data_IF_068201950161
#
_entry.id   IF_068201950161
#
_cell.length_a   1.000
_cell.length_b   1.000
_cell.length_c   1.000
_cell.angle_alpha   90.00
_cell.angle_beta   90.00
_cell.angle_gamma   90.00
#
_symmetry.space_group_name_H-M   'P 1'
#
loop_
_entity.id
_entity.type
_entity.pdbx_description
1 polymer ?
#
# COMPACT_ATOMS: atom_id res chain seq x y z
N UNK A 1 -14.38 -29.71 -23.46
CA UNK A 1 -15.61 -28.10 -23.96
C UNK A 1 -14.47 -27.48 -23.02
N UNK A 2 -13.83 -26.01 -23.26
CA UNK A 2 -13.52 -24.91 -22.23
C UNK A 2 -14.35 -24.62 -22.49
N UNK A 3 -14.36 -23.74 -20.46
CA UNK A 3 -15.35 -23.03 -19.89
C UNK A 3 -15.12 -21.79 -19.99
N UNK A 4 -16.05 -21.13 -19.41
CA UNK A 4 -15.61 -18.96 -19.06
C UNK A 4 -14.23 -19.10 -18.61
N UNK A 5 -14.25 -19.91 -17.48
CA UNK A 5 -12.70 -19.79 -16.97
C UNK A 5 -11.78 -19.84 -17.58
N UNK A 6 -11.77 -20.97 -18.36
CA UNK A 6 -10.54 -21.38 -19.22
C UNK A 6 -10.44 -19.99 -20.28
N UNK A 7 -11.14 -19.66 -20.99
CA UNK A 7 -11.13 -18.78 -22.25
C UNK A 7 -10.22 -17.24 -21.04
N UNK A 8 -10.83 -17.09 -20.01
CA UNK A 8 -10.66 -15.74 -19.09
C UNK A 8 -8.84 -15.91 -18.67
N UNK A 9 -8.83 -16.98 -18.75
CA UNK A 9 -7.29 -17.65 -18.15
C UNK A 9 -5.95 -17.47 -19.60
N UNK A 10 -7.04 -18.13 -20.80
CA UNK A 10 -5.98 -18.11 -21.97
C UNK A 10 -5.76 -16.44 -22.12
N UNK A 11 -6.78 -15.71 -22.32
CA UNK A 11 -6.81 -14.09 -22.53
C UNK A 11 -5.79 -13.20 -21.68
N UNK A 12 -5.48 -13.72 -20.68
CA UNK A 12 -4.38 -13.40 -19.65
C UNK A 12 -3.04 -13.75 -20.07
N UNK A 13 -2.95 -15.41 -20.11
CA UNK A 13 -1.39 -15.35 -20.38
C UNK A 13 -0.84 -14.81 -21.50
N UNK A 14 -1.75 -14.75 -22.64
CA UNK A 14 -1.61 -14.36 -24.03
C UNK A 14 -0.70 -13.21 -23.88
N UNK A 15 -2.07 -12.12 -22.44
CA UNK A 15 -1.56 -10.76 -22.77
C UNK A 15 -0.60 -10.02 -21.66
N UNK A 16 0.54 -9.97 -21.78
CA UNK A 16 2.01 -10.29 -20.16
C UNK A 16 1.97 -8.60 -20.43
N UNK A 17 0.84 -7.18 -20.15
CA UNK A 17 1.34 -6.18 -19.97
C UNK A 17 1.22 -5.71 -18.76
N UNK A 18 2.07 -4.69 -18.49
CA UNK A 18 2.66 -4.46 -17.14
C UNK A 18 3.22 -5.47 -15.99
N UNK A 19 3.91 -4.72 -14.80
CA UNK A 19 4.46 -5.30 -14.07
C UNK A 19 4.02 -7.01 -13.39
N UNK A 20 5.03 -7.31 -12.87
CA UNK A 20 4.82 -8.63 -12.23
C UNK A 20 3.47 -9.05 -11.13
N UNK A 21 3.36 -7.88 -10.09
CA UNK A 21 2.03 -7.34 -9.28
C UNK A 21 1.02 -7.29 -10.14
N UNK A 22 0.76 -6.32 -11.06
CA UNK A 22 -0.15 -5.60 -11.76
C UNK A 22 -0.70 -6.78 -12.31
N UNK A 23 0.27 -7.65 -12.88
CA UNK A 23 -0.50 -9.47 -13.89
C UNK A 23 -1.11 -9.98 -12.88
N UNK A 24 -0.39 -10.44 -12.00
CA UNK A 24 -0.88 -10.96 -10.51
C UNK A 24 -2.44 -10.33 -10.00
N UNK A 25 -2.41 -9.46 -9.35
CA UNK A 25 -3.62 -8.75 -9.14
C UNK A 25 -4.82 -8.90 -10.06
N UNK A 26 -4.59 -8.85 -11.98
CA UNK A 26 -5.26 -8.59 -12.87
C UNK A 26 -5.99 -10.36 -12.67
N UNK A 27 -4.86 -11.49 -12.65
CA UNK A 27 -5.22 -12.76 -12.67
C UNK A 27 -6.25 -12.78 -11.52
N UNK A 28 -5.95 -12.47 -10.18
CA UNK A 28 -6.46 -13.03 -9.18
C UNK A 28 -8.36 -12.10 -9.31
N UNK A 29 -8.36 -10.73 -9.84
CA UNK A 29 -9.76 -10.06 -10.07
C UNK A 29 -10.42 -10.74 -10.76
N UNK A 30 -9.99 -10.87 -12.40
CA UNK A 30 -10.48 -11.65 -13.24
C UNK A 30 -11.05 -13.40 -12.94
N UNK A 31 -9.80 -14.19 -12.47
CA UNK A 31 -10.24 -15.59 -12.01
C UNK A 31 -11.44 -15.09 -10.86
N UNK A 32 -11.74 -14.40 -9.91
CA UNK A 32 -12.86 -14.43 -8.99
C UNK A 32 -14.50 -13.67 -10.48
N UNK A 33 -13.78 -12.67 -10.81
CA UNK A 33 -15.13 -11.89 -11.99
C UNK A 33 -15.55 -13.55 -12.87
N UNK A 34 -14.64 -14.68 -13.18
CA UNK A 34 -14.95 -15.62 -14.12
C UNK A 34 -15.51 -16.85 -13.29
N UNK A 35 -15.42 -17.01 -11.94
CA UNK A 35 -16.18 -18.26 -11.36
C UNK A 35 -17.39 -17.30 -10.43
N UNK A 36 -17.78 -15.83 -10.39
CA UNK A 36 -18.98 -15.27 -10.19
C UNK A 36 -19.77 -15.47 -11.49
N UNK A 37 -19.90 -15.05 -12.83
CA UNK A 37 -20.12 -15.06 -13.59
C UNK A 37 -20.42 -16.64 -13.90
N UNK A 38 -19.34 -17.58 -14.11
CA UNK A 38 -19.66 -19.26 -14.47
C UNK A 38 -20.69 -19.69 -13.37
N UNK A 39 -20.59 -19.21 -12.00
CA UNK A 39 -21.67 -19.79 -10.96
C UNK A 39 -23.26 -19.01 -11.36
N UNK A 40 -23.13 -18.32 -11.80
CA UNK A 40 -24.24 -17.63 -12.06
C UNK A 40 -25.72 -17.52 -13.59
N UNK A 41 -24.58 -17.86 -14.52
CA UNK A 41 -24.81 -18.02 -15.82
C UNK A 41 -24.46 -19.49 -16.81
N UNK A 42 -25.19 -20.64 -16.52
CA UNK A 42 -24.78 -21.64 -16.96
C UNK A 42 -24.54 -21.54 -18.50
N UNK A 43 -23.37 -21.94 -19.02
CA UNK A 43 -23.01 -22.04 -20.46
C UNK A 43 -22.05 -20.55 -20.70
N UNK A 44 -22.25 -19.88 -20.40
CA UNK A 44 -21.63 -18.21 -20.43
C UNK A 44 -20.40 -18.92 -21.63
N UNK A 45 -19.73 -17.89 -22.03
CA UNK A 45 -18.53 -17.56 -22.87
C UNK A 45 -18.23 -16.40 -23.11
N UNK A 46 -16.64 -16.49 -22.98
CA UNK A 46 -16.12 -14.98 -23.47
C UNK A 46 -16.46 -14.53 -24.23
N UNK A 47 -17.08 -15.40 -25.85
CA UNK A 47 -17.44 -14.76 -26.81
C UNK A 47 -18.99 -14.28 -26.80
N UNK A 48 -19.65 -14.60 -25.68
CA UNK A 48 -21.53 -14.77 -25.62
C UNK A 48 -21.49 -13.26 -24.26
N UNK A 49 -20.40 -12.55 -23.35
CA UNK A 49 -20.65 -11.89 -22.19
C UNK A 49 -21.30 -10.36 -23.20
N UNK A 50 -22.24 -10.12 -22.52
CA UNK A 50 -22.84 -8.68 -22.91
C UNK A 50 -23.72 -7.68 -22.00
N UNK A 51 -24.30 -7.11 -22.09
CA UNK A 51 -24.43 -5.83 -21.29
C UNK A 51 -25.24 -6.85 -19.46
N UNK A 52 -25.93 -7.86 -19.70
CA UNK A 52 -27.14 -8.26 -19.18
C UNK A 52 -25.70 -8.87 -17.89
N UNK A 53 -24.71 -9.73 -18.11
CA UNK A 53 -23.79 -10.08 -17.45
C UNK A 53 -22.73 -9.21 -16.91
N UNK A 54 -22.58 -8.35 -17.22
CA UNK A 54 -21.80 -7.05 -16.80
C UNK A 54 -22.11 -6.47 -15.72
N UNK A 55 -23.28 -5.66 -16.16
CA UNK A 55 -24.12 -5.23 -15.15
C UNK A 55 -24.79 -6.03 -14.10
N UNK A 56 -24.96 -7.01 -14.35
CA UNK A 56 -25.19 -8.33 -13.11
C UNK A 56 -23.93 -8.51 -12.00
N UNK A 57 -22.62 -8.61 -12.96
CA UNK A 57 -21.51 -8.48 -11.87
C UNK A 57 -21.04 -7.24 -11.25
N UNK A 58 -21.53 -5.69 -11.94
CA UNK A 58 -21.35 -5.00 -11.25
C UNK A 58 -22.17 -4.42 -10.06
N UNK A 59 -23.16 -5.26 -9.91
CA UNK A 59 -24.07 -5.08 -9.11
C UNK A 59 -24.07 -6.06 -8.20
N UNK A 60 -23.42 -7.14 -8.27
CA UNK A 60 -23.11 -7.89 -7.14
C UNK A 60 -22.27 -7.81 -6.51
N UNK A 61 -20.81 -6.95 -7.05
CA UNK A 61 -19.60 -7.14 -6.21
C UNK A 61 -19.92 -5.66 -5.44
N UNK A 62 -20.66 -4.99 -5.71
CA UNK A 62 -21.23 -3.64 -4.25
C UNK A 62 -22.04 -3.89 -3.28
N UNK A 63 -22.68 -5.10 -3.39
CA UNK A 63 -23.55 -5.87 -2.07
C UNK A 63 -22.76 -7.01 -1.36
N UNK A 64 -21.87 -7.48 -2.49
CA UNK A 64 -21.73 -9.03 -1.54
C UNK A 64 -20.69 -8.58 -0.98
N UNK A 65 -20.39 -9.39 0.69
CA UNK A 65 -19.20 -8.95 1.11
C UNK A 65 -18.11 -10.04 0.67
N UNK A 66 -16.70 -9.14 1.13
CA UNK A 66 -15.52 -9.78 0.61
C UNK A 66 -15.23 -11.26 1.68
N UNK A 67 -15.20 -12.69 0.91
CA UNK A 67 -15.37 -14.14 1.26
C UNK A 67 -14.21 -13.74 2.44
N UNK A 68 -12.53 -12.78 2.53
CA UNK A 68 -11.86 -12.67 3.15
C UNK A 68 -12.26 -12.13 4.41
N UNK A 69 -13.11 -11.10 3.99
CA UNK A 69 -13.59 -10.34 5.21
C UNK A 69 -15.05 -10.07 6.31
N UNK A 70 -15.97 -11.11 5.27
CA UNK A 70 -17.30 -10.39 5.75
C UNK A 70 -17.69 -9.52 5.61
N UNK A 71 -16.76 -8.53 5.02
CA UNK A 71 -17.30 -6.89 4.74
C UNK A 71 -17.52 -6.47 3.76
N UNK A 72 -18.39 -5.32 3.16
CA UNK A 72 -18.71 -5.08 1.71
C UNK A 72 -17.10 -4.50 1.19
N UNK A 73 -16.84 -4.69 0.34
CA UNK A 73 -15.67 -4.07 -1.07
C UNK A 73 -15.61 -2.34 -0.59
N UNK A 74 -14.44 -1.99 0.17
CA UNK A 74 -13.69 -0.97 -0.19
C UNK A 74 -14.44 -0.03 -1.73
N UNK A 75 -14.66 1.28 -1.83
CA UNK A 75 -14.46 1.82 -3.10
C UNK A 75 -13.34 1.78 -3.69
N UNK A 76 -11.95 1.60 -3.14
CA UNK A 76 -10.74 0.71 -3.33
C UNK A 76 -10.68 0.11 -4.43
N UNK A 77 -11.15 -1.36 -3.87
CA UNK A 77 -11.22 -2.58 -4.15
C UNK A 77 -12.01 -2.20 -5.55
N UNK A 78 -13.25 -1.77 -5.67
CA UNK A 78 -14.26 -1.77 -6.70
C UNK A 78 -13.63 -1.30 -7.45
N UNK A 79 -12.98 -0.31 -7.41
CA UNK A 79 -12.15 0.12 -8.88
C UNK A 79 -10.98 -0.02 -9.22
N UNK A 80 -10.28 -1.45 -8.34
CA UNK A 80 -9.55 -2.39 -9.06
C UNK A 80 -9.81 -3.31 -9.55
N UNK A 81 -10.94 -3.93 -9.69
CA UNK A 81 -11.96 -5.01 -9.96
C UNK A 81 -12.29 -4.96 -11.35
N UNK A 82 -13.00 -3.10 -11.72
CA UNK A 82 -13.60 -2.42 -12.98
C UNK A 82 -12.48 -2.61 -14.09
N UNK A 83 -11.15 -1.48 -13.08
CA UNK A 83 -10.09 -1.45 -14.36
C UNK A 83 -9.48 -2.92 -14.79
N UNK A 84 -9.70 -3.65 -14.02
CA UNK A 84 -8.76 -5.13 -14.40
C UNK A 84 -10.25 -6.05 -15.46
N UNK A 85 -11.21 -5.79 -15.68
CA UNK A 85 -12.39 -5.88 -15.79
C UNK A 85 -12.68 -5.04 -17.30
N UNK A 86 -12.30 -3.70 -17.62
CA UNK A 86 -12.23 -2.57 -18.92
C UNK A 86 -11.29 -3.32 -19.53
N UNK A 87 -9.78 -3.89 -18.55
CA UNK A 87 -8.79 -4.23 -19.72
C UNK A 87 -9.17 -5.58 -20.34
N UNK A 88 -10.01 -6.97 -19.12
CA UNK A 88 -10.61 -8.00 -20.29
C UNK A 88 -11.22 -7.64 -21.84
N UNK A 89 -11.97 -6.53 -20.61
CA UNK A 89 -13.19 -6.26 -22.26
C UNK A 89 -12.01 -5.95 -23.39
N UNK A 90 -11.57 -4.79 -23.38
CA UNK A 90 -10.50 -4.20 -24.30
C UNK A 90 -9.97 -5.56 -25.16
N UNK A 91 -9.51 -6.86 -24.85
CA UNK A 91 -8.66 -7.65 -25.31
C UNK A 91 -9.41 -8.25 -26.42
N UNK A 92 -11.16 -8.31 -25.20
CA UNK A 92 -11.95 -8.99 -26.66
C UNK A 92 -12.66 -8.13 -27.19
N UNK A 93 -12.36 -7.02 -27.45
CA UNK A 93 -12.79 -6.20 -28.47
C UNK A 93 -14.56 -5.92 -28.08
N UNK A 94 -14.73 -5.79 -26.70
CA UNK A 94 -16.05 -5.59 -26.18
C UNK A 94 -16.19 -4.40 -25.16
N UNK A 95 -15.20 -3.47 -25.13
CA UNK A 95 -15.12 -2.54 -24.72
C UNK A 95 -15.98 -1.38 -24.14
N UNK A 96 -16.95 -1.22 -25.08
CA UNK A 96 -18.41 -0.65 -24.83
C UNK A 96 -19.12 -1.65 -23.86
N UNK A 97 -18.92 -2.17 -23.22
CA UNK A 97 -20.01 -3.19 -22.13
C UNK A 97 -19.48 -2.55 -20.85
N UNK A 98 -18.74 -1.97 -20.63
CA UNK A 98 -18.31 -1.19 -19.01
C UNK A 98 -18.06 0.04 -19.38
N UNK A 99 -18.24 1.14 -19.11
CA UNK A 99 -18.24 2.46 -18.72
C UNK A 99 -16.60 3.04 -18.68
N UNK A 100 -15.98 3.78 -19.11
CA UNK A 100 -15.09 4.19 -18.82
C UNK A 100 -14.95 4.67 -17.37
N UNK A 101 -15.84 5.72 -17.12
CA UNK A 101 -16.02 6.19 -15.95
C UNK A 101 -16.70 5.40 -14.83
N UNK A 102 -16.24 5.47 -13.40
CA UNK A 102 -16.87 4.97 -12.40
C UNK A 102 -18.30 5.56 -11.47
N UNK A 103 -18.26 7.33 -12.47
CA UNK A 103 -19.26 7.60 -11.68
C UNK A 103 -20.39 7.09 -11.99
N UNK A 104 -20.80 6.92 -13.81
CA UNK A 104 -21.86 6.27 -14.47
C UNK A 104 -22.10 5.08 -13.86
N UNK A 105 -21.33 4.07 -13.20
CA UNK A 105 -21.68 2.89 -12.28
C UNK A 105 -22.02 3.22 -11.05
N UNK A 106 -22.42 4.24 -10.47
CA UNK A 106 -22.74 4.76 -9.39
C UNK A 106 -22.03 4.64 -8.31
N UNK A 107 -20.26 4.63 -8.39
CA UNK A 107 -19.22 4.29 -7.65
C UNK A 107 -18.36 5.52 -7.20
N UNK A 108 -18.16 5.61 -5.53
CA UNK A 108 -18.23 6.92 -5.57
C UNK A 108 -16.73 7.11 -5.16
N UNK A 109 -16.11 8.43 -5.84
CA UNK A 109 -15.03 9.00 -5.75
C UNK A 109 -13.55 8.27 -4.47
N UNK A 110 -12.86 7.78 -4.58
CA UNK A 110 -11.95 7.94 -3.58
C UNK A 110 -11.52 8.78 -2.81
N UNK A 111 -11.94 8.63 -1.36
CA UNK A 111 -11.14 10.12 -0.29
C UNK A 111 -9.66 9.71 -0.05
N UNK A 112 -8.86 9.83 -0.30
CA UNK A 112 -7.31 9.92 -0.19
C UNK A 112 -6.65 10.63 1.24
N UNK A 113 -7.48 11.59 1.87
CA UNK A 113 -7.16 12.26 2.72
C UNK A 113 -7.06 11.31 4.22
N UNK A 114 -6.20 11.29 5.00
CA UNK A 114 -6.55 10.29 6.56
C UNK A 114 -7.22 11.43 7.28
N UNK A 115 -8.28 11.15 7.68
CA UNK A 115 -9.14 11.24 9.02
C UNK A 115 -8.70 11.30 10.34
N UNK A 116 -8.06 9.94 10.53
CA UNK A 116 -7.10 9.25 11.36
C UNK A 116 -5.91 9.11 11.58
N UNK A 117 -5.15 8.77 12.60
CA UNK A 117 -3.67 8.40 12.43
C UNK A 117 -3.91 6.63 11.76
N UNK A 118 -3.20 6.65 11.07
CA UNK A 118 -3.12 5.12 10.40
C UNK A 118 -1.43 4.27 10.90
N UNK A 119 -0.59 5.43 11.84
CA UNK A 119 0.69 4.97 12.23
C UNK A 119 0.56 3.35 13.45
N UNK A 120 1.18 3.17 13.53
CA UNK A 120 1.54 1.85 14.40
C UNK A 120 2.62 1.81 15.27
N UNK A 121 2.52 1.51 16.85
CA UNK A 121 3.92 1.38 17.31
C UNK A 121 4.33 -0.04 17.21
N UNK A 122 5.85 -0.22 16.82
CA UNK A 122 6.51 -1.25 17.10
C UNK A 122 7.63 -1.03 17.82
N UNK A 123 7.52 -1.24 19.21
CA UNK A 123 8.42 -0.90 19.70
C UNK A 123 9.58 -2.13 20.40
N UNK A 124 10.37 -1.54 21.42
CA UNK A 124 12.07 -2.36 20.99
C UNK A 124 11.40 -3.71 21.43
N UNK A 125 10.71 -4.05 22.67
CA UNK A 125 10.30 -5.39 22.63
C UNK A 125 9.89 -6.50 21.50
N UNK A 126 8.87 -5.72 20.79
CA UNK A 126 7.99 -6.29 19.68
C UNK A 126 9.54 -7.01 18.56
N UNK A 127 10.16 -5.44 18.73
CA UNK A 127 11.28 -5.61 17.88
C UNK A 127 12.15 -7.00 18.15
N UNK A 128 12.46 -7.04 19.64
CA UNK A 128 13.64 -8.55 19.95
C UNK A 128 13.27 -9.43 19.86
N UNK A 129 11.67 -9.97 20.07
CA UNK A 129 10.68 -10.92 20.16
C UNK A 129 10.78 -11.30 18.30
N UNK A 130 10.29 -10.48 17.44
CA UNK A 130 10.67 -10.83 16.15
C UNK A 130 12.14 -11.07 15.76
N UNK A 131 12.76 -10.70 16.38
CA UNK A 131 14.30 -10.62 16.65
C UNK A 131 14.96 -11.93 16.70
N UNK A 132 14.11 -12.68 17.62
CA UNK A 132 14.68 -14.15 18.26
C UNK A 132 13.74 -15.02 17.05
N UNK A 133 13.12 -14.77 16.02
CA UNK A 133 13.06 -15.62 14.55
C UNK A 133 13.39 -15.25 13.71
N UNK A 134 13.49 -13.95 13.61
CA UNK A 134 13.82 -13.69 12.11
C UNK A 134 15.04 -12.55 12.25
N UNK A 135 16.21 -12.23 12.99
CA UNK A 135 17.32 -11.25 12.27
C UNK A 135 16.50 -9.94 11.22
N UNK A 136 16.65 -11.36 9.86
CA UNK A 136 16.25 -10.14 8.57
C UNK A 136 15.07 -9.17 9.07
N UNK A 137 14.24 -9.93 8.84
CA UNK A 137 12.49 -9.31 9.52
C UNK A 137 12.19 -8.30 10.37
N UNK A 138 13.23 -8.45 11.49
CA UNK A 138 13.49 -7.48 12.50
C UNK A 138 13.85 -6.23 11.62
N UNK A 139 15.01 -6.51 11.13
CA UNK A 139 16.00 -5.12 10.66
C UNK A 139 15.51 -4.45 9.35
N UNK A 140 14.63 -5.16 9.14
CA UNK A 140 13.84 -4.82 7.82
C UNK A 140 12.67 -3.75 8.53
N UNK A 141 12.05 -4.25 9.14
CA UNK A 141 11.11 -3.75 10.58
C UNK A 141 11.58 -2.39 10.63
N UNK A 142 12.55 -2.65 11.51
CA UNK A 142 13.16 -1.22 12.24
C UNK A 142 13.87 -0.32 11.19
N UNK A 143 14.40 -0.69 9.82
CA UNK A 143 14.69 0.62 8.93
C UNK A 143 13.37 0.94 8.67
N UNK A 144 12.36 0.13 8.41
CA UNK A 144 11.21 0.80 8.04
C UNK A 144 10.26 1.91 8.97
N UNK A 145 10.47 1.75 10.32
CA UNK A 145 10.27 2.87 11.58
C UNK A 145 10.95 3.55 11.54
N UNK A 146 12.22 3.43 11.51
CA UNK A 146 13.72 4.65 11.68
C UNK A 146 13.57 5.11 10.40
N UNK A 147 13.21 5.26 8.86
CA UNK A 147 13.57 6.02 8.14
C UNK A 147 12.31 6.00 7.15
N UNK A 148 11.13 5.21 7.84
CA UNK A 148 9.87 5.24 7.01
C UNK A 148 9.59 4.50 5.68
N UNK A 149 10.92 3.85 5.21
CA UNK A 149 10.85 2.60 3.86
C UNK A 149 9.59 2.22 3.90
N UNK A 150 9.06 2.01 2.58
CA UNK A 150 7.93 1.14 2.60
C UNK A 150 9.11 -0.44 3.15
N UNK A 151 8.17 -1.31 3.13
CA UNK A 151 8.64 -2.80 3.73
C UNK A 151 9.58 -3.36 2.90
N UNK A 152 8.50 -3.33 1.72
CA UNK A 152 9.53 -4.34 0.24
C UNK A 152 10.65 -3.23 -0.13
N UNK A 153 11.08 -2.23 -0.10
CA UNK A 153 12.07 -1.07 0.15
C UNK A 153 13.26 -1.83 1.60
N UNK A 154 12.86 -2.05 2.35
CA UNK A 154 13.47 -2.62 3.63
C UNK A 154 14.24 -4.04 3.45
N UNK A 155 13.36 -4.93 2.52
CA UNK A 155 13.99 -6.15 1.62
C UNK A 155 15.01 -6.04 1.14
N UNK A 156 14.93 -5.21 0.12
CA UNK A 156 15.62 -5.50 -0.77
C UNK A 156 16.55 -4.16 -0.72
N UNK A 157 16.92 -3.90 0.22
CA UNK A 157 18.03 -1.93 0.11
C UNK A 157 19.19 -3.28 0.41
N UNK A 158 20.39 -2.74 -0.21
CA UNK A 158 21.83 -2.93 0.24
C UNK A 158 22.30 -2.14 1.56
N UNK A 159 22.46 -2.55 2.43
CA UNK A 159 22.93 -1.43 3.50
C UNK A 159 24.21 -0.47 3.10
N UNK A 160 25.35 -1.44 2.81
CA UNK A 160 26.77 -0.51 2.81
C UNK A 160 26.57 -0.56 1.47
N UNK A 161 26.02 -0.30 0.59
CA UNK A 161 25.55 0.66 -0.68
C UNK A 161 24.67 2.44 -0.45
N UNK A 162 24.13 1.88 0.47
CA UNK A 162 22.52 2.86 0.75
C UNK A 162 23.12 3.84 1.96
N UNK A 163 23.96 3.56 3.02
CA UNK A 163 24.71 4.26 3.84
C UNK A 163 25.87 5.54 3.49
N UNK A 164 25.54 6.32 3.39
CA UNK A 164 26.39 7.60 3.13
C UNK A 164 27.02 8.30 4.28
N UNK A 165 27.19 7.78 5.79
CA UNK A 165 26.88 8.46 6.86
C UNK A 165 26.40 9.30 7.20
N UNK A 166 25.58 10.12 6.33
CA UNK A 166 24.97 11.58 6.81
C UNK A 166 23.46 11.25 6.27
N UNK A 167 23.35 10.42 5.34
CA UNK A 167 22.28 10.07 4.52
C UNK A 167 22.01 8.63 3.86
N UNK A 168 20.80 8.06 4.02
CA UNK A 168 20.30 6.92 3.77
C UNK A 168 20.14 6.92 2.44
N UNK A 169 20.82 6.69 1.20
CA UNK A 169 20.85 6.77 -0.09
C UNK A 169 19.96 5.64 -0.68
N UNK A 170 18.38 5.48 -1.45
CA UNK A 170 17.92 5.14 -2.12
C UNK A 170 18.09 4.63 -3.51
N UNK A 171 18.15 3.67 -3.95
CA UNK A 171 18.25 3.54 -5.34
C UNK A 171 17.34 3.05 -5.71
N UNK A 172 16.61 4.03 -7.53
CA UNK A 172 15.60 3.19 -8.18
C UNK A 172 15.50 1.69 -8.33
N UNK A 173 16.55 1.53 -8.16
CA UNK A 173 15.82 -0.45 -7.91
C UNK A 173 15.20 -1.19 -6.75
N UNK A 174 15.31 -0.15 -5.73
CA UNK A 174 14.66 -0.93 -4.61
C UNK A 174 13.73 -0.32 -4.09
N UNK A 175 13.50 1.25 -5.07
CA UNK A 175 12.17 1.76 -4.57
C UNK A 175 11.17 1.30 -5.93
N UNK A 176 9.61 1.89 -4.74
CA UNK A 176 9.03 1.43 -5.75
C UNK A 176 8.79 2.83 -6.66
N UNK A 177 8.33 2.51 -7.87
CA UNK A 177 7.92 3.56 -9.40
C UNK A 177 9.17 3.73 -9.87
N UNK A 178 10.35 3.09 -9.16
CA UNK A 178 11.84 3.45 -9.89
C UNK A 178 12.22 4.50 -9.03
N UNK A 179 11.94 5.86 -7.71
CA UNK A 179 11.98 6.62 -7.63
C UNK A 179 13.47 7.01 -6.64
N UNK A 180 14.36 7.57 -6.85
CA UNK A 180 15.58 7.35 -5.92
C UNK A 180 15.16 8.20 -5.06
N UNK A 181 15.97 8.25 -3.90
CA UNK A 181 15.96 9.46 -2.52
C UNK A 181 17.13 9.40 -1.90
N UNK A 182 17.28 10.40 -0.88
CA UNK A 182 18.04 10.62 0.15
C UNK A 182 17.37 10.73 1.45
N UNK A 183 17.56 10.07 2.02
CA UNK A 183 16.69 10.70 3.46
C UNK A 183 18.00 10.77 4.23
N UNK A 184 17.68 11.59 5.75
CA UNK A 184 18.87 12.23 6.30
C UNK A 184 19.20 11.01 7.20
N UNK A 185 20.29 11.10 8.45
CA UNK A 185 20.76 10.26 9.47
C UNK A 185 20.65 11.08 10.37
N UNK A 186 19.56 11.55 11.18
CA UNK A 186 19.39 12.22 12.30
C UNK A 186 19.42 12.41 13.67
N UNK A 187 19.36 10.85 13.68
CA UNK A 187 19.14 10.48 15.48
C UNK A 187 20.15 9.16 15.44
N UNK A 188 21.21 9.00 17.02
CA UNK A 188 21.31 7.68 16.94
C UNK A 188 20.97 6.80 16.80
N UNK A 189 19.68 6.44 17.31
CA UNK A 189 18.37 5.39 16.46
C UNK A 189 18.85 5.32 15.54
N UNK A 190 18.63 5.67 14.32
CA UNK A 190 18.57 5.56 12.94
C UNK A 190 20.18 4.95 12.71
N UNK A 191 21.01 5.35 13.07
CA UNK A 191 22.23 5.17 13.12
C UNK A 191 22.69 3.55 13.78
N UNK A 192 22.22 3.31 14.90
CA UNK A 192 22.04 1.97 14.97
C UNK A 192 21.39 0.61 14.29
N UNK A 193 20.27 1.20 13.52
CA UNK A 193 19.37 0.24 13.28
C UNK A 193 19.83 0.41 11.82
N UNK A 194 20.57 1.32 11.12
CA UNK A 194 22.14 0.58 10.42
C UNK A 194 23.10 0.02 10.43
N UNK A 195 23.59 -0.38 10.93
CA UNK A 195 24.69 -0.61 11.98
C UNK A 195 24.43 -2.41 12.04
N UNK A 196 23.17 -2.03 12.63
CA UNK A 196 22.36 -3.90 13.08
C UNK A 196 22.39 -4.33 11.56
N UNK A 197 21.50 -3.82 11.04
CA UNK A 197 21.51 -4.04 9.41
C UNK A 197 22.46 -4.46 8.66
N UNK A 198 23.13 -3.70 8.60
CA UNK A 198 24.79 -3.78 8.08
C UNK A 198 25.38 -5.56 8.64
N UNK A 199 25.81 -5.29 9.87
CA UNK A 199 26.01 -6.30 10.38
C UNK A 199 25.16 -7.44 10.02
N UNK A 200 24.09 -7.43 9.17
CA UNK A 200 23.00 -8.69 9.19
C UNK A 200 23.58 -9.12 7.80
N UNK A 201 23.36 -8.34 6.85
CA UNK A 201 23.25 -8.40 5.56
C UNK A 201 24.87 -8.22 4.85
N UNK A 202 25.63 -7.67 5.45
CA UNK A 202 26.98 -7.26 4.96
C UNK A 202 26.84 -6.87 3.75
N UNK A 203 27.35 -7.08 2.48
CA UNK A 203 27.64 -6.63 1.17
C UNK A 203 25.97 -7.12 0.33
N UNK A 204 25.05 -7.43 0.76
CA UNK A 204 24.03 -8.42 0.36
C UNK A 204 22.56 -7.47 0.57
N UNK A 205 21.26 -7.53 0.13
CA UNK A 205 20.04 -7.66 0.86
C UNK A 205 19.74 -7.79 1.96
N UNK A 206 18.62 -7.34 2.62
CA UNK A 206 17.95 -7.71 3.60
C UNK A 206 17.00 -9.09 3.33
N UNK A 207 17.30 -9.92 2.46
CA UNK A 207 16.97 -10.98 2.20
C UNK A 207 18.23 -12.10 2.00
N UNK A 208 17.80 -13.50 3.08
CA UNK A 208 18.66 -14.25 3.28
C UNK A 208 18.88 -14.87 2.18
N UNK A 209 20.65 -15.31 1.91
CA UNK A 209 21.66 -15.94 0.78
C UNK A 209 20.37 -17.54 0.35
N UNK A 210 19.95 -17.86 -0.59
CA UNK A 210 19.64 -19.17 -0.96
C UNK A 210 18.03 -18.66 -1.03
N UNK A 211 17.28 -18.10 -0.21
CA UNK A 211 16.12 -17.85 -0.18
C UNK A 211 15.44 -16.93 -1.36
N UNK A 212 14.76 -16.84 -2.40
CA UNK A 212 14.34 -15.99 -3.27
C UNK A 212 13.49 -14.82 -2.44
N UNK A 213 13.38 -13.75 -2.90
CA UNK A 213 12.56 -12.63 -2.36
C UNK A 213 11.57 -12.71 -2.47
N UNK A 214 10.71 -13.20 -3.16
CA UNK A 214 9.53 -13.31 -3.11
C UNK A 214 9.26 -14.79 -1.96
N UNK A 215 9.67 -15.60 -1.71
CA UNK A 215 9.51 -16.30 -0.80
C UNK A 215 9.65 -15.81 0.38
N UNK A 216 11.06 -15.09 0.63
CA UNK A 216 11.42 -14.09 2.26
C UNK A 216 10.22 -12.88 2.46
N UNK A 217 9.79 -12.43 1.20
CA UNK A 217 8.78 -11.65 1.61
C UNK A 217 7.62 -11.94 2.06
N UNK A 218 6.97 -13.79 1.29
CA UNK A 218 6.01 -13.82 1.74
C UNK A 218 5.97 -14.61 3.41
N UNK A 219 7.05 -15.11 3.82
CA UNK A 219 7.73 -15.59 4.98
C UNK A 219 7.97 -14.11 5.95
N UNK A 220 8.78 -13.11 5.59
CA UNK A 220 8.39 -12.15 6.45
C UNK A 220 6.80 -11.91 6.79
N UNK A 221 5.95 -11.10 6.13
CA UNK A 221 4.87 -10.74 6.25
C UNK A 221 4.13 -11.96 7.22
N UNK A 222 4.35 -13.27 7.10
CA UNK A 222 3.37 -14.35 7.93
C UNK A 222 4.15 -14.18 9.28
N UNK A 223 5.29 -14.15 10.00
CA UNK A 223 5.63 -13.97 10.94
C UNK A 223 5.33 -12.29 11.17
N UNK A 224 5.12 -11.40 10.66
CA UNK A 224 5.08 -9.80 11.18
C UNK A 224 3.11 -10.00 11.49
N UNK A 225 2.60 -10.74 10.62
CA UNK A 225 0.85 -11.26 11.27
C UNK A 225 0.99 -11.95 12.24
N UNK A 226 1.46 -13.22 12.74
CA UNK A 226 1.70 -13.73 14.24
C UNK A 226 2.14 -12.78 15.02
N UNK A 227 2.99 -11.60 14.61
CA UNK A 227 3.15 -11.20 16.23
C UNK A 227 2.06 -9.82 16.10
N UNK A 228 0.65 -10.16 15.36
CA UNK A 228 -0.18 -8.87 15.47
C UNK A 228 0.13 -7.69 14.33
N UNK A 229 1.08 -7.58 13.78
CA UNK A 229 0.94 -6.56 12.77
C UNK A 229 0.60 -6.86 11.52
N UNK A 230 -0.95 -6.44 11.13
CA UNK A 230 -1.55 -6.64 10.27
C UNK A 230 -1.37 -5.65 8.65
N UNK A 231 -1.15 -4.38 9.56
CA UNK A 231 -0.25 -3.22 8.59
C UNK A 231 1.10 -2.63 8.86
N UNK A 232 1.56 -3.31 8.60
CA UNK A 232 2.81 -2.90 8.35
C UNK A 232 3.32 -1.19 8.20
N UNK A 233 2.61 -1.31 6.91
CA UNK A 233 2.57 -0.21 6.18
C UNK A 233 2.82 1.29 7.49
N UNK A 234 1.52 1.31 8.34
CA UNK A 234 1.81 2.33 9.46
C UNK A 234 2.68 2.62 10.18
N UNK A 235 4.43 1.77 10.21
CA UNK A 235 5.45 2.15 10.09
C UNK A 235 6.12 3.62 9.26
N UNK A 236 6.09 3.02 8.20
CA UNK A 236 6.00 4.66 7.47
C UNK A 236 4.94 5.76 7.69
N UNK A 237 3.81 5.44 8.35
CA UNK A 237 2.93 6.29 8.79
C UNK A 237 3.26 6.92 9.92
N UNK A 238 3.92 6.33 10.91
CA UNK A 238 4.57 6.79 12.17
C UNK A 238 5.64 8.03 11.73
N UNK A 239 6.88 7.47 10.72
CA UNK A 239 7.98 7.79 10.73
C UNK A 239 7.22 9.38 10.02
N UNK A 240 6.66 9.38 9.00
CA UNK A 240 5.86 10.59 8.51
C UNK A 240 5.57 11.90 9.60
N UNK A 241 4.85 11.09 10.65
CA UNK A 241 3.99 12.40 11.24
C UNK A 241 4.85 12.28 12.37
N UNK A 242 6.28 11.57 12.94
CA UNK A 242 7.18 12.14 14.09
C UNK A 242 7.98 13.14 13.10
N UNK A 243 8.12 12.95 11.64
CA UNK A 243 8.68 13.64 11.21
C UNK A 243 8.38 14.98 10.49
N UNK A 244 7.20 14.88 10.37
CA UNK A 244 6.44 15.89 10.64
C UNK A 244 6.36 16.79 11.78
N UNK A 245 5.94 16.36 13.28
CA UNK A 245 6.49 16.75 14.42
C UNK A 245 7.37 17.54 14.72
N UNK A 246 8.72 16.78 14.24
CA UNK A 246 10.53 17.47 14.31
C UNK A 246 10.47 18.82 13.27
N UNK A 247 9.72 18.87 12.52
CA UNK A 247 9.83 19.90 11.81
C UNK A 247 9.12 21.13 11.54
N UNK A 248 8.10 21.18 12.21
CA UNK A 248 6.90 21.85 12.73
C UNK A 248 6.92 22.21 14.30
N UNK A 249 7.01 21.24 15.16
CA UNK A 249 7.14 21.68 16.49
C UNK A 249 5.80 21.20 17.23
N UNK A 250 4.94 21.20 16.13
CA UNK A 250 3.23 20.32 16.11
C UNK A 250 2.76 19.35 15.85
N UNK A 251 1.79 18.25 16.39
CA UNK A 251 1.55 16.82 15.61
C UNK A 251 0.63 17.17 14.00
N UNK A 252 0.54 16.19 13.18
CA UNK A 252 0.19 16.32 11.94
C UNK A 252 -1.77 16.10 12.23
N UNK A 253 -1.98 17.01 11.19
CA UNK A 253 -3.67 16.69 11.26
C UNK A 253 -4.05 15.46 11.42
N UNK A 254 -3.84 14.54 11.17
CA UNK A 254 -4.16 13.30 11.06
C UNK A 254 -4.13 12.57 12.76
N UNK A 255 -2.87 13.14 13.42
CA UNK A 255 -2.59 12.67 14.76
C UNK A 255 -3.52 13.85 15.84
N UNK A 256 -3.92 14.81 15.54
CA UNK A 256 -4.88 16.00 15.85
C UNK A 256 -4.32 17.26 16.01
N UNK A 257 -3.42 17.55 15.20
CA UNK A 257 -2.47 19.28 15.15
C UNK A 257 -3.49 19.95 14.27
N UNK A 258 -3.24 21.37 14.45
CA UNK A 258 -3.83 22.28 13.73
C UNK A 258 -4.29 22.18 12.06
N UNK A 259 -5.54 22.50 11.78
CA UNK A 259 -5.96 22.29 10.34
C UNK A 259 -5.37 24.00 10.05
N UNK A 260 -4.97 24.09 9.00
CA UNK A 260 -4.68 25.60 7.92
C UNK A 260 -5.77 26.40 8.14
N UNK A 261 -7.24 26.28 8.73
CA UNK A 261 -7.73 27.74 9.27
C UNK A 261 -7.49 28.27 10.39
N UNK A 262 -6.76 27.08 11.46
CA UNK A 262 -6.30 27.53 12.91
C UNK A 262 -4.93 28.49 12.42
N UNK A 263 -4.65 28.22 11.43
CA UNK A 263 -2.69 28.81 11.32
C UNK A 263 -2.58 29.95 10.54
N UNK A 264 -1.70 30.96 11.61
CA UNK A 264 -0.96 32.18 10.98
C UNK A 264 -0.30 31.65 9.40
N UNK A 265 -0.38 32.47 8.22
CA UNK A 265 0.73 32.38 7.04
C UNK A 265 1.96 31.92 7.18
N UNK A 266 2.43 32.35 8.60
CA UNK A 266 3.71 31.47 8.80
C UNK A 266 3.74 30.31 9.79
N UNK A 267 2.93 30.17 10.06
CA UNK A 267 2.53 28.56 10.04
C UNK A 267 2.17 27.48 9.10
N UNK A 268 1.03 28.08 8.26
CA UNK A 268 0.79 27.37 6.94
C UNK A 268 2.21 27.10 6.05
N UNK A 269 3.38 27.98 6.05
CA UNK A 269 4.37 28.01 4.94
C UNK A 269 5.13 27.17 5.72
N UNK A 270 5.47 27.13 7.22
CA UNK A 270 5.40 26.03 7.95
C UNK A 270 5.37 24.20 7.62
N UNK A 271 4.05 24.60 7.34
CA UNK A 271 3.29 23.39 7.44
C UNK A 271 3.34 22.43 6.00
N UNK A 272 3.55 23.61 4.95
CA UNK A 272 3.79 23.31 3.59
C UNK A 272 5.51 22.84 3.17
N UNK A 273 6.15 23.10 4.03
CA UNK A 273 7.58 23.20 4.11
C UNK A 273 7.52 21.84 4.40
N UNK A 274 7.65 21.69 5.77
CA UNK A 274 7.32 20.02 6.25
C UNK A 274 6.93 19.15 5.76
N UNK A 275 5.57 19.28 4.81
CA UNK A 275 5.01 18.42 4.06
C UNK A 275 5.91 17.95 2.69
N UNK A 276 6.84 18.77 2.23
CA UNK A 276 7.42 19.24 1.07
C UNK A 276 8.63 17.92 1.61
N UNK A 277 9.31 18.21 2.70
CA UNK A 277 10.24 17.35 3.07
C UNK A 277 9.93 16.19 3.14
N UNK A 278 8.93 16.10 4.19
CA UNK A 278 8.40 14.36 4.31
C UNK A 278 8.03 13.98 2.62
N UNK A 279 7.26 14.81 2.13
CA UNK A 279 7.00 13.92 0.77
C UNK A 279 8.51 13.23 -0.06
N UNK A 280 9.56 14.39 0.08
CA UNK A 280 10.57 13.71 -0.11
C UNK A 280 11.43 12.67 0.28
N UNK A 281 11.20 12.64 1.39
CA UNK A 281 11.84 11.53 1.99
C UNK A 281 11.08 10.28 1.87
N UNK A 282 9.67 10.01 1.77
CA UNK A 282 9.24 9.35 0.91
C UNK A 282 9.09 8.88 -0.23
N UNK A 283 9.86 9.59 -0.99
CA UNK A 283 9.61 9.73 -2.71
C UNK A 283 8.68 9.45 -3.58
N UNK A 284 7.53 10.79 -3.14
CA UNK A 284 6.17 10.75 -3.84
C UNK A 284 6.67 12.74 -4.21
N UNK A 285 7.89 13.56 -4.15
CA UNK A 285 8.51 14.52 -4.79
C UNK A 285 6.63 15.63 -4.73
N UNK A 286 5.51 15.91 -3.76
CA UNK A 286 4.19 16.05 -4.27
C UNK A 286 3.51 16.47 -2.60
N UNK A 287 2.94 17.55 -2.00
CA UNK A 287 2.15 17.54 -1.19
C UNK A 287 1.00 16.66 -1.08
N UNK A 288 0.41 16.90 -2.04
CA UNK A 288 -0.84 16.02 -2.00
C UNK A 288 -0.95 14.48 -1.67
N UNK A 289 0.17 13.87 -1.71
CA UNK A 289 0.67 12.56 -0.98
C UNK A 289 0.55 12.19 0.37
N UNK A 290 1.22 13.58 0.71
CA UNK A 290 1.50 13.28 2.27
C UNK A 290 0.08 13.52 2.93
N UNK A 291 -0.89 13.53 2.55
CA UNK A 291 -2.37 14.08 2.78
C UNK A 291 -2.86 12.53 3.63
N UNK A 292 -2.28 11.65 2.86
CA UNK A 292 -2.31 10.21 2.87
C UNK A 292 -1.68 9.86 4.45
N UNK A 293 -0.52 10.10 4.98
CA UNK A 293 0.44 9.86 5.95
C UNK A 293 0.02 10.90 6.96
N UNK A 294 0.05 11.96 6.79
CA UNK A 294 -0.33 13.05 7.79
C UNK A 294 -1.61 13.84 7.98
N UNK A 295 -2.57 13.31 7.13
CA UNK A 295 -4.09 14.18 6.83
C UNK A 295 -4.07 16.05 6.04
N UNK A 296 -5.17 15.93 5.97
CA UNK A 296 -5.30 17.41 5.12
C UNK A 296 -5.43 18.26 6.34
N UNK A 297 -4.94 19.02 5.94
CA UNK A 297 -5.00 20.65 6.43
C UNK A 297 -5.65 21.27 6.49
N UNK A 298 -6.54 20.97 5.33
CA UNK A 298 -7.70 22.27 4.53
C UNK A 298 -8.73 21.52 4.64
N UNK A 299 -9.30 20.43 5.11
CA UNK A 299 -10.34 19.13 5.40
C UNK A 299 -10.80 19.24 6.46
N UNK A 300 -11.58 19.57 7.47
CA UNK A 300 -12.16 19.33 8.93
C UNK A 300 -12.22 17.99 9.20
N UNK A 301 -11.85 17.38 9.89
CA UNK A 301 -12.48 15.94 10.57
C UNK A 301 -13.84 15.95 10.63
N UNK A 302 -15.04 15.00 9.64
CA UNK A 302 -16.08 14.63 9.82
C UNK A 302 -16.23 14.22 11.76
N UNK A 303 -17.53 14.33 11.85
CA UNK A 303 -17.68 13.61 13.06
C UNK A 303 -17.27 12.18 13.46
N UNK A 304 -15.88 12.34 14.72
CA UNK A 304 -15.85 10.56 15.18
C UNK A 304 -17.26 10.22 15.03
N UNK A 305 -17.57 9.15 14.20
CA UNK A 305 -18.16 7.73 14.46
C UNK A 305 -17.42 7.20 15.59
N UNK A 306 -17.43 7.36 16.95
CA UNK A 306 -16.78 6.35 17.30
C UNK A 306 -17.32 4.81 16.87
N UNK A 307 -16.08 4.27 16.17
CA UNK A 307 -16.52 3.20 15.72
C UNK A 307 -15.71 2.03 17.05
N UNK A 308 -16.32 2.31 18.17
CA UNK A 308 -16.09 1.35 19.21
C UNK A 308 -16.94 -0.54 18.73
N UNK A 309 -17.26 -0.03 17.78
CA UNK A 309 -17.87 -1.32 17.43
C UNK A 309 -16.85 -2.60 16.83
N UNK A 310 -16.04 -1.93 16.09
CA UNK A 310 -14.47 -2.93 15.95
C UNK A 310 -13.62 -3.94 17.38
N UNK A 311 -14.78 -4.19 18.29
CA UNK A 311 -13.92 -4.78 19.45
C UNK A 311 -14.28 -6.43 18.67
N UNK A 312 -12.72 -6.91 18.44
CA UNK A 312 -12.48 -8.54 18.40
C UNK A 312 -12.41 -9.13 17.54
N UNK A 313 -11.32 -10.02 17.76
CA UNK A 313 -11.25 -11.35 16.65
C UNK A 313 -10.88 -11.30 15.56
#
# INVERSE_FOLDING_TARGET
MNDFKHDVHVTINRNKSGSHSTRAARREALSSFARMLHGQFKGIRLDNVNDKHISWYVQRIKVEPSVRTGQALSTGRLKNLLSHLRWLLEQVGKSGLLPKENARLGIPRRVYVAQTSRGITAGDDLLNDIRAHSHFVAASMELSREFGLRFEESLKIRVSEADSRNELCLRSSWCKDGVPRAIPIRTQSQRVALDRALAISGTHSLCPQGTSYIEHARRARNLINQFGIHRIHGLRHSYAQRRYMELTGWESPAAGGPLATNMTAAQYAVDRAARMTVSNELGHGRVSVTNVYLGSATFARGPIVDDTSILID
#
